data_IF_418925085168
#
_entry.id   IF_418925085168
#
_cell.length_a   1.000
_cell.length_b   1.000
_cell.length_c   1.000
_cell.angle_alpha   90.00
_cell.angle_beta   90.00
_cell.angle_gamma   90.00
#
_symmetry.space_group_name_H-M   'P 1'
#
loop_
_entity.id
_entity.type
_entity.pdbx_description
1 polymer ?
#
# COMPACT_ATOMS: atom_id res chain seq x y z
N UNK A 1 -23.72 -6.96 7.61
CA UNK A 1 -24.09 -5.89 6.44
C UNK A 1 -25.43 -5.80 5.91
N UNK A 2 -25.92 -5.13 5.08
CA UNK A 2 -27.31 -5.49 4.33
C UNK A 2 -26.74 -5.96 2.95
N UNK A 3 -27.55 -7.15 3.08
CA UNK A 3 -27.52 -8.25 2.08
C UNK A 3 -27.22 -7.78 0.32
N UNK A 4 -28.35 -6.28 0.07
CA UNK A 4 -28.18 -6.11 -1.26
C UNK A 4 -26.43 -5.66 -1.12
N UNK A 5 -26.04 -4.97 -0.61
CA UNK A 5 -24.72 -4.34 -0.56
C UNK A 5 -23.50 -5.40 -0.59
N UNK A 6 -23.72 -6.83 -0.29
CA UNK A 6 -22.76 -7.51 -0.45
C UNK A 6 -22.88 -8.65 -1.67
N UNK A 7 -24.59 -8.37 -2.39
CA UNK A 7 -24.62 -9.23 -3.51
C UNK A 7 -24.19 -7.96 -4.79
N UNK A 8 -24.10 -6.73 -4.70
CA UNK A 8 -23.53 -5.69 -5.42
C UNK A 8 -22.36 -5.88 -5.41
N UNK A 9 -21.34 -5.84 -4.35
CA UNK A 9 -20.35 -5.93 -4.15
C UNK A 9 -19.23 -7.18 -4.86
N UNK A 10 -20.24 -8.35 -4.62
CA UNK A 10 -19.69 -9.45 -5.34
C UNK A 10 -19.61 -9.64 -6.62
N UNK A 11 -21.00 -8.71 -7.25
CA UNK A 11 -21.07 -8.49 -9.10
C UNK A 11 -20.21 -7.29 -9.21
N UNK A 12 -19.34 -6.57 -8.74
CA UNK A 12 -18.72 -5.86 -8.80
C UNK A 12 -17.41 -6.74 -9.27
N UNK A 13 -17.06 -7.36 -7.89
CA UNK A 13 -15.30 -7.20 -7.89
C UNK A 13 -15.65 -8.92 -9.11
N UNK A 14 -16.70 -9.62 -9.27
CA UNK A 14 -16.69 -10.67 -10.33
C UNK A 14 -16.34 -10.34 -12.10
N UNK A 15 -16.73 -8.37 -12.25
CA UNK A 15 -16.67 -8.16 -13.22
C UNK A 15 -15.41 -7.96 -13.93
N UNK A 16 -14.26 -8.09 -13.05
CA UNK A 16 -13.07 -7.41 -12.98
C UNK A 16 -12.35 -9.05 -13.17
N UNK A 17 -12.93 -10.09 -13.15
CA UNK A 17 -12.66 -11.55 -12.62
C UNK A 17 -12.24 -12.19 -14.19
N UNK A 18 -11.69 -12.95 -14.84
CA UNK A 18 -11.79 -13.39 -15.72
C UNK A 18 -12.63 -14.73 -15.52
N UNK A 19 -13.79 -15.30 -16.62
CA UNK A 19 -14.59 -16.55 -16.47
C UNK A 19 -14.25 -17.80 -15.50
N UNK A 20 -13.31 -18.06 -15.96
CA UNK A 20 -12.74 -19.04 -15.00
C UNK A 20 -12.59 -19.16 -13.74
N UNK A 21 -12.23 -17.71 -13.40
CA UNK A 21 -11.34 -17.52 -11.82
C UNK A 21 -12.80 -16.98 -11.23
N UNK A 22 -13.61 -16.53 -11.75
CA UNK A 22 -15.08 -15.94 -11.36
C UNK A 22 -15.71 -17.49 -11.27
N UNK A 23 -15.96 -18.30 -11.72
CA UNK A 23 -16.38 -19.73 -11.99
C UNK A 23 -16.06 -20.16 -10.66
N UNK A 24 -14.71 -20.54 -10.69
CA UNK A 24 -13.86 -21.27 -9.27
C UNK A 24 -14.19 -20.55 -8.10
N UNK A 25 -14.43 -19.23 -7.98
CA UNK A 25 -14.66 -18.67 -6.97
C UNK A 25 -16.28 -18.45 -6.29
N UNK A 26 -16.97 -19.15 -7.09
CA UNK A 26 -18.47 -19.33 -7.06
C UNK A 26 -18.76 -17.67 -6.70
N UNK A 27 -18.59 -16.75 -8.05
CA UNK A 27 -19.34 -15.52 -8.12
C UNK A 27 -19.92 -15.56 -8.96
N UNK A 28 -21.11 -15.42 -8.83
CA UNK A 28 -22.70 -14.54 -10.18
C UNK A 28 -21.61 -13.99 -10.96
N UNK A 29 -22.42 -14.04 -12.12
CA UNK A 29 -21.66 -13.44 -13.21
C UNK A 29 -22.55 -11.82 -13.05
N UNK A 30 -21.81 -10.86 -13.46
CA UNK A 30 -22.15 -9.02 -13.50
C UNK A 30 -23.38 -9.13 -14.28
N UNK A 31 -24.68 -8.82 -13.98
CA UNK A 31 -25.44 -8.57 -15.57
C UNK A 31 -25.12 -7.60 -16.47
N UNK A 32 -25.71 -7.64 -17.74
CA UNK A 32 -25.48 -6.68 -18.49
C UNK A 32 -24.97 -4.99 -18.83
N UNK A 33 -25.90 -4.89 -18.04
CA UNK A 33 -26.11 -3.20 -17.33
C UNK A 33 -24.88 -2.89 -16.78
N UNK A 34 -24.87 -3.81 -15.48
CA UNK A 34 -23.89 -3.55 -14.90
C UNK A 34 -22.27 -3.29 -15.15
N UNK A 35 -22.10 -4.66 -16.21
CA UNK A 35 -20.80 -4.81 -16.96
C UNK A 35 -20.53 -3.46 -17.95
N UNK A 36 -21.78 -3.03 -18.84
CA UNK A 36 -21.67 -1.42 -19.14
C UNK A 36 -21.37 -0.98 -18.26
N UNK A 37 -21.73 -0.54 -17.60
CA UNK A 37 -21.48 0.57 -16.75
C UNK A 37 -20.27 0.71 -16.57
N UNK A 38 -19.46 -0.52 -15.57
CA UNK A 38 -18.61 -0.58 -15.10
C UNK A 38 -17.07 -0.56 -16.29
N UNK A 39 -17.44 -0.82 -17.54
CA UNK A 39 -16.84 -0.60 -18.74
C UNK A 39 -16.52 0.45 -18.81
N UNK A 40 -17.71 1.41 -19.11
CA UNK A 40 -17.47 2.80 -19.35
C UNK A 40 -17.03 3.90 -18.48
N UNK A 41 -17.40 3.48 -16.76
CA UNK A 41 -16.29 4.08 -15.99
C UNK A 41 -15.10 3.89 -15.12
N UNK A 42 -14.33 2.53 -16.50
CA UNK A 42 -12.85 2.61 -16.47
C UNK A 42 -12.91 2.90 -17.31
N UNK A 43 -12.80 2.65 -18.74
CA UNK A 43 -12.49 3.34 -19.66
C UNK A 43 -12.84 5.16 -19.94
N UNK A 44 -13.99 5.51 -19.27
CA UNK A 44 -13.90 6.90 -18.96
C UNK A 44 -12.69 7.23 -18.18
N UNK A 45 -12.45 6.87 -16.79
CA UNK A 45 -11.12 6.77 -16.16
C UNK A 45 -9.95 6.75 -17.01
N UNK A 46 -9.34 5.70 -17.77
CA UNK A 46 -8.12 5.59 -18.31
C UNK A 46 -8.22 6.49 -19.24
N UNK A 47 -9.23 7.19 -20.50
CA UNK A 47 -9.23 7.96 -20.77
C UNK A 47 -8.95 9.72 -20.74
N UNK A 48 -9.20 9.91 -18.81
CA UNK A 48 -9.17 10.93 -18.27
C UNK A 48 -7.77 10.74 -18.00
N UNK A 49 -6.87 9.97 -17.47
CA UNK A 49 -5.47 9.58 -16.46
C UNK A 49 -4.88 9.34 -17.86
N UNK A 50 -4.61 9.06 -18.90
CA UNK A 50 -4.08 9.42 -19.60
C UNK A 50 -3.87 10.59 -20.21
N UNK A 51 -5.04 11.25 -20.62
CA UNK A 51 -5.16 12.30 -21.78
C UNK A 51 -5.48 13.77 -21.06
N UNK A 52 -5.88 13.46 -19.55
CA UNK A 52 -6.65 14.97 -19.12
C UNK A 52 -5.19 15.29 -17.57
N UNK A 53 -4.53 14.08 -17.30
CA UNK A 53 -3.86 14.23 -16.21
C UNK A 53 -2.27 14.93 -16.56
N UNK A 54 -2.26 15.80 -15.65
CA UNK A 54 -0.79 16.84 -15.82
C UNK A 54 0.21 15.51 -15.10
N UNK A 55 0.97 15.62 -15.39
CA UNK A 55 2.45 14.64 -14.47
C UNK A 55 2.17 15.55 -13.05
N UNK A 56 2.13 14.38 -12.30
CA UNK A 56 2.35 14.19 -10.75
C UNK A 56 3.40 14.81 -10.37
N UNK A 57 3.00 16.43 -9.94
CA UNK A 57 4.68 17.07 -9.59
C UNK A 57 4.31 16.62 -7.81
N UNK A 58 5.69 16.84 -7.13
CA UNK A 58 6.53 16.15 -6.42
C UNK A 58 6.01 16.66 -4.81
N UNK A 59 5.20 17.60 -4.61
CA UNK A 59 4.30 17.87 -3.40
C UNK A 59 2.72 16.73 -3.60
N UNK A 60 2.66 16.34 -4.89
CA UNK A 60 1.72 15.27 -4.46
C UNK A 60 1.80 14.19 -4.89
N UNK A 61 3.05 13.88 -4.43
CA UNK A 61 3.37 12.21 -4.27
C UNK A 61 3.10 11.52 -3.63
N UNK A 62 2.41 10.60 -3.03
CA UNK A 62 1.98 9.50 -2.17
C UNK A 62 3.53 8.97 -1.26
N UNK A 63 3.95 9.45 -0.15
CA UNK A 63 5.32 9.31 0.54
C UNK A 63 4.88 8.21 1.24
N UNK A 64 4.70 6.63 1.61
CA UNK A 64 4.70 5.61 2.33
C UNK A 64 5.47 5.76 3.42
N UNK A 65 6.56 5.71 3.11
CA UNK A 65 7.74 6.27 3.87
C UNK A 65 8.09 7.43 4.02
N UNK A 66 8.75 7.82 5.30
CA UNK A 66 9.64 9.01 5.06
C UNK A 66 11.11 8.85 4.39
N UNK A 67 11.24 10.48 4.09
CA UNK A 67 12.42 10.54 3.01
C UNK A 67 13.60 10.33 3.93
N UNK A 68 13.49 11.11 4.95
CA UNK A 68 14.30 11.08 5.83
C UNK A 68 14.72 10.96 7.53
N UNK A 69 15.37 9.41 7.88
CA UNK A 69 15.38 8.87 8.77
C UNK A 69 14.67 10.04 10.13
N UNK A 70 13.77 9.02 11.16
CA UNK A 70 13.19 9.63 12.29
C UNK A 70 14.58 10.14 12.45
N UNK A 71 14.94 11.91 13.46
CA UNK A 71 16.42 12.43 14.12
C UNK A 71 16.60 11.82 15.30
N UNK A 72 15.45 11.16 16.07
CA UNK A 72 15.55 10.63 17.46
C UNK A 72 16.24 8.95 17.34
N UNK A 73 15.60 8.45 16.65
CA UNK A 73 15.96 6.86 16.29
C UNK A 73 17.09 6.46 15.46
N UNK A 74 17.30 7.30 14.36
CA UNK A 74 18.08 6.90 13.21
C UNK A 74 17.32 5.89 11.91
N UNK A 75 15.76 5.73 12.14
CA UNK A 75 14.98 4.72 12.16
C UNK A 75 14.00 5.60 11.40
N UNK A 76 13.54 4.82 10.15
CA UNK A 76 12.51 5.14 9.41
C UNK A 76 10.96 5.33 9.63
N UNK A 77 10.56 5.88 9.11
CA UNK A 77 8.48 5.78 9.89
C UNK A 77 7.43 5.86 8.90
N UNK A 78 6.45 5.54 9.26
CA UNK A 78 5.69 4.84 7.73
C UNK A 78 4.42 6.19 8.26
N UNK A 79 3.96 7.04 7.32
CA UNK A 79 2.79 7.77 6.99
C UNK A 79 1.75 7.73 6.62
N UNK A 80 1.53 6.06 6.96
CA UNK A 80 -0.12 6.02 6.74
C UNK A 80 -1.02 5.60 8.07
N UNK A 81 -2.39 5.82 8.07
CA UNK A 81 -3.31 5.83 9.45
C UNK A 81 -3.61 4.11 8.63
N UNK A 82 -3.64 3.35 9.73
CA UNK A 82 -3.97 2.13 9.97
C UNK A 82 -4.76 1.35 11.41
N UNK A 83 -5.14 0.76 11.35
CA UNK A 83 -5.93 -0.16 12.55
C UNK A 83 -5.08 -0.29 13.70
N UNK A 84 -3.61 -0.80 13.10
CA UNK A 84 -2.77 -0.73 14.30
C UNK A 84 -1.41 -0.16 13.68
N UNK A 85 -1.28 0.91 14.19
CA UNK A 85 -0.18 2.03 14.05
C UNK A 85 1.47 1.79 13.91
N UNK A 86 1.53 0.59 12.90
CA UNK A 86 3.47 -0.09 13.16
C UNK A 86 4.03 0.80 12.47
N UNK A 87 5.09 1.16 12.73
CA UNK A 87 6.55 2.20 12.61
C UNK A 87 5.67 3.28 12.51
N UNK A 88 4.81 4.05 13.06
CA UNK A 88 3.63 5.63 12.91
C UNK A 88 4.25 5.87 14.20
N UNK A 89 5.01 7.34 13.34
CA UNK A 89 5.62 8.38 14.51
C UNK A 89 4.36 9.16 14.92
N UNK A 90 4.07 9.44 16.57
CA UNK A 90 3.23 9.78 16.98
C UNK A 90 2.88 11.54 16.97
N UNK A 91 2.72 11.59 16.21
CA UNK A 91 2.12 13.40 15.33
C UNK A 91 0.76 13.52 15.83
N UNK A 92 0.84 15.01 15.42
CA UNK A 92 -0.77 15.78 15.85
C UNK A 92 -1.61 15.30 14.98
N UNK A 93 -0.96 15.49 13.66
CA UNK A 93 -2.38 14.86 12.56
C UNK A 93 -2.46 13.52 12.45
N UNK A 94 -1.65 12.64 12.71
CA UNK A 94 -1.38 11.10 13.15
C UNK A 94 -2.60 10.32 14.40
N UNK A 95 -2.65 11.79 14.94
CA UNK A 95 -3.60 11.13 16.37
C UNK A 95 -4.97 11.92 15.92
N UNK A 96 -5.08 13.18 15.34
CA UNK A 96 -6.46 13.80 15.50
C UNK A 96 -6.87 14.20 13.87
N UNK A 97 -6.22 13.57 13.30
CA UNK A 97 -7.03 13.57 11.57
C UNK A 97 -8.29 13.09 11.58
N UNK A 98 -8.86 14.01 11.09
CA UNK A 98 -10.36 13.46 10.82
C UNK A 98 -10.73 11.46 10.48
N UNK A 99 -9.68 11.08 9.45
CA UNK A 99 -9.38 9.91 9.36
C UNK A 99 -9.38 8.99 10.39
N UNK A 100 -7.99 9.57 11.16
CA UNK A 100 -7.55 8.85 12.29
C UNK A 100 -8.70 8.97 13.60
N UNK A 101 -9.66 9.75 13.42
CA UNK A 101 -10.74 9.67 14.30
C UNK A 101 -12.02 8.81 13.90
N UNK A 102 -12.11 8.84 12.32
CA UNK A 102 -12.59 7.48 12.40
C UNK A 102 -12.19 6.18 12.50
N UNK A 103 -11.30 5.99 12.27
CA UNK A 103 -10.21 4.24 11.99
C UNK A 103 -10.34 4.00 13.70
N UNK A 104 -10.28 5.07 14.81
CA UNK A 104 -10.39 4.79 16.18
C UNK A 104 -12.04 4.82 16.81
N UNK A 105 -13.17 5.42 15.54
CA UNK A 105 -13.80 4.69 16.31
C UNK A 105 -14.34 3.45 15.67
N UNK A 106 -13.86 2.85 14.93
CA UNK A 106 -13.98 1.62 14.39
C UNK A 106 -12.84 0.38 15.37
N UNK A 107 -12.61 0.94 16.27
CA UNK A 107 -11.36 0.22 17.01
C UNK A 107 -9.78 0.38 16.79
N UNK A 108 -9.57 1.08 15.47
CA UNK A 108 -7.97 1.67 15.49
C UNK A 108 -7.93 1.76 16.72
N UNK A 109 -6.23 1.87 16.79
CA UNK A 109 -5.24 2.43 17.99
C UNK A 109 -4.58 3.58 17.19
N UNK A 110 -4.54 4.89 18.17
CA UNK A 110 -3.51 6.04 17.97
C UNK A 110 -2.14 5.06 18.06
N UNK A 111 -1.04 6.37 17.21
CA UNK A 111 0.62 5.85 17.40
C UNK A 111 0.63 6.28 18.51
N UNK A 112 1.69 5.82 19.28
CA UNK A 112 2.10 5.45 20.51
C UNK A 112 0.87 4.98 21.74
N UNK A 113 -0.32 4.79 21.25
CA UNK A 113 -1.24 3.76 22.38
C UNK A 113 -0.75 2.43 22.43
N UNK A 114 0.51 2.20 22.97
CA UNK A 114 1.00 0.97 23.28
C UNK A 114 2.01 0.78 23.71
N UNK A 115 2.96 2.03 24.38
CA UNK A 115 4.24 2.27 24.60
C UNK A 115 5.37 1.62 22.97
N UNK A 116 6.46 0.80 23.63
CA UNK A 116 7.07 0.58 22.22
C UNK A 116 6.74 -0.63 21.62
N UNK A 117 5.04 -1.73 21.75
CA UNK A 117 4.33 -2.60 21.07
C UNK A 117 4.66 -2.27 19.46
N UNK A 118 4.55 -0.77 18.88
CA UNK A 118 3.58 -0.85 17.88
C UNK A 118 5.61 0.14 17.24
N UNK A 119 6.55 0.06 18.08
CA UNK A 119 8.21 0.70 17.33
C UNK A 119 7.79 1.92 16.94
N UNK A 120 6.83 2.90 17.62
CA UNK A 120 7.02 4.44 17.43
C UNK A 120 7.95 5.03 16.55
N UNK A 121 9.16 4.56 17.22
CA UNK A 121 10.70 5.14 16.83
C UNK A 121 11.01 4.77 15.02
N UNK A 122 10.38 4.15 14.78
CA UNK A 122 10.49 3.53 13.36
C UNK A 122 10.79 2.00 13.27
N UNK A 123 11.72 2.18 11.50
CA UNK A 123 12.14 0.34 11.60
C UNK A 123 13.20 0.70 10.56
N UNK A 124 14.16 -0.30 10.86
CA UNK A 124 15.06 -0.36 9.61
C UNK A 124 15.02 -1.57 8.78
N UNK A 125 14.93 -1.63 6.98
CA UNK A 125 14.65 -2.37 6.47
C UNK A 125 15.57 -4.13 6.66
N UNK A 126 16.69 -3.77 6.94
CA UNK A 126 17.63 -4.87 7.69
C UNK A 126 16.74 -5.77 8.58
N UNK A 127 16.22 -4.98 9.77
CA UNK A 127 15.46 -5.64 10.94
C UNK A 127 14.16 -5.60 11.33
N UNK A 128 13.20 -5.00 9.79
CA UNK A 128 12.24 -5.32 10.43
C UNK A 128 11.27 -6.56 10.33
N UNK A 129 10.40 -6.94 11.01
CA UNK A 129 9.76 -8.14 11.24
C UNK A 129 9.60 -8.24 12.30
N UNK A 130 8.35 -9.17 13.08
CA UNK A 130 8.51 -9.86 14.07
C UNK A 130 9.43 -9.83 15.14
N UNK A 131 9.33 -10.24 16.62
CA UNK A 131 10.23 -9.90 17.43
C UNK A 131 11.03 -11.48 17.21
N UNK A 132 10.77 -12.91 16.45
CA UNK A 132 11.34 -13.73 16.68
C UNK A 132 12.44 -13.94 15.27
N UNK A 133 11.92 -13.14 14.17
CA UNK A 133 12.65 -13.07 13.20
C UNK A 133 13.70 -11.79 12.52
N UNK A 134 13.05 -10.99 13.47
CA UNK A 134 13.88 -9.48 13.62
C UNK A 134 15.64 -9.95 14.04
N UNK A 135 16.33 -9.35 12.96
CA UNK A 135 17.95 -9.59 12.93
C UNK A 135 18.41 -10.95 12.75
N UNK A 136 17.55 -12.01 12.15
CA UNK A 136 18.06 -13.18 11.00
C UNK A 136 18.01 -12.95 9.60
N UNK A 137 19.25 -13.39 9.13
CA UNK A 137 19.23 -13.42 7.96
C UNK A 137 20.15 -12.49 7.18
N UNK A 138 20.62 -11.48 8.00
CA UNK A 138 21.25 -10.81 7.68
C UNK A 138 22.77 -10.77 6.79
N UNK A 139 23.35 -11.60 7.41
CA UNK A 139 24.58 -12.54 6.41
C UNK A 139 24.14 -12.84 5.34
N UNK A 140 23.01 -13.75 4.98
CA UNK A 140 22.53 -14.37 3.74
C UNK A 140 21.92 -13.04 2.92
N UNK A 141 21.16 -12.10 3.54
CA UNK A 141 21.07 -11.05 2.53
C UNK A 141 22.37 -10.72 2.15
N UNK A 142 23.26 -9.86 2.82
CA UNK A 142 25.02 -9.52 2.31
C UNK A 142 25.34 -10.25 1.37
N UNK A 143 25.68 -11.84 1.02
CA UNK A 143 25.96 -12.40 0.53
C UNK A 143 25.38 -12.39 -0.70
N UNK A 144 23.46 -11.84 -0.74
CA UNK A 144 22.99 -12.01 -1.91
C UNK A 144 23.10 -10.95 -2.32
N UNK A 145 23.11 -9.54 -1.92
CA UNK A 145 23.57 -8.72 -2.36
C UNK A 145 24.82 -8.27 -2.96
N UNK A 146 25.92 -8.55 -2.24
CA UNK A 146 27.31 -8.99 -3.29
C UNK A 146 27.35 -9.97 -4.45
N UNK A 147 26.02 -10.82 -4.44
CA UNK A 147 25.79 -12.04 -5.83
C UNK A 147 25.43 -11.37 -6.14
N UNK A 148 23.93 -10.19 -6.49
CA UNK A 148 23.02 -9.61 -7.12
C UNK A 148 24.22 -8.63 -7.68
N UNK A 149 24.88 -7.22 -7.13
CA UNK A 149 26.03 -6.56 -7.44
C UNK A 149 26.99 -7.14 -8.66
N UNK A 150 27.40 -8.21 -8.52
CA UNK A 150 28.23 -8.94 -9.21
C UNK A 150 27.77 -9.27 -10.60
N UNK A 151 26.14 -9.09 -10.75
CA UNK A 151 25.60 -10.00 -12.11
C UNK A 151 25.67 -8.55 -13.02
N UNK A 152 25.59 -7.48 -12.11
CA UNK A 152 25.37 -6.09 -13.07
C UNK A 152 23.73 -5.54 -12.85
N UNK A 153 24.00 -4.57 -12.57
CA UNK A 153 22.44 -4.28 -12.74
C UNK A 153 21.78 -4.10 -14.22
N UNK A 154 20.82 -4.70 -14.44
CA UNK A 154 20.24 -5.24 -15.86
C UNK A 154 19.66 -3.29 -15.96
N UNK A 155 20.06 -3.02 -16.97
CA UNK A 155 19.74 -1.79 -17.47
C UNK A 155 18.19 -1.85 -17.63
N UNK A 156 17.51 -0.56 -17.28
CA UNK A 156 15.94 -0.62 -17.47
C UNK A 156 15.31 -0.62 -18.65
N UNK A 157 14.87 -1.42 -19.16
CA UNK A 157 14.47 -2.14 -20.80
C UNK A 157 13.82 -0.95 -21.05
N UNK A 158 13.10 0.28 -20.58
CA UNK A 158 12.37 1.40 -20.75
C UNK A 158 13.37 2.61 -21.10
N UNK A 159 14.89 2.32 -20.59
CA UNK A 159 15.69 3.50 -21.23
C UNK A 159 15.94 3.50 -22.57
N UNK A 160 15.44 2.89 -23.34
CA UNK A 160 16.04 3.23 -24.74
C UNK A 160 15.33 4.49 -24.89
N UNK A 161 15.61 5.89 -24.74
CA UNK A 161 15.59 6.74 -25.19
C UNK A 161 16.76 7.73 -24.69
N UNK A 162 17.84 7.69 -25.80
CA UNK A 162 18.97 9.01 -26.60
C UNK A 162 19.24 9.28 -25.36
N UNK A 163 20.89 8.98 -25.02
CA UNK A 163 22.03 9.98 -24.88
C UNK A 163 22.34 11.17 -25.49
#
# INVERSE_FOLDING_TARGET
MPKIATITLRKVISSDLDDTMRASLCLEAPGPILKLFLALVTSSRKLTLRHMHLPRPSLRAVKLVDDDPNPLSGLYNFNHNNFQPWYVKPSFWATWSPLAIFERSLGGRAPGTGGERYHPLGYDLKTIGPKPQEGKGLEEMEMMIEFMGSRGIPGCAFHNGTM
#
